data_IF_516722388008
#
_entry.id   IF_516722388008
#
_cell.length_a   1.000
_cell.length_b   1.000
_cell.length_c   1.000
_cell.angle_alpha   90.00
_cell.angle_beta   90.00
_cell.angle_gamma   90.00
#
_symmetry.space_group_name_H-M   'P 1'
#
loop_
_entity.id
_entity.type
_entity.pdbx_description
1 polymer ?
#
# COMPACT_ATOMS: atom_id res chain seq x y z
N UNK A 1 20.48 -12.18 -5.85
CA UNK A 1 19.54 -10.80 -5.32
C UNK A 1 18.45 -11.01 -6.55
N UNK A 2 19.23 -9.83 -7.84
CA UNK A 2 18.32 -9.84 -8.74
C UNK A 2 17.22 -10.64 -9.36
N UNK A 3 17.50 -11.94 -9.26
CA UNK A 3 16.28 -13.59 -9.74
C UNK A 3 15.10 -12.99 -8.85
N UNK A 4 15.31 -12.35 -7.56
CA UNK A 4 14.35 -12.08 -6.80
C UNK A 4 13.51 -11.08 -6.53
N UNK A 5 14.41 -9.98 -7.14
CA UNK A 5 14.20 -8.32 -7.70
C UNK A 5 12.96 -8.95 -9.02
N UNK A 6 13.26 -9.87 -9.78
CA UNK A 6 12.80 -9.83 -11.11
C UNK A 6 11.36 -10.29 -10.76
N UNK A 7 11.54 -11.16 -9.97
CA UNK A 7 9.94 -12.54 -9.39
C UNK A 7 9.24 -11.67 -8.45
N UNK A 8 9.66 -10.72 -7.84
CA UNK A 8 9.01 -9.76 -6.78
C UNK A 8 8.27 -8.58 -7.75
N UNK A 9 9.31 -7.92 -8.81
CA UNK A 9 8.44 -6.75 -9.88
C UNK A 9 7.59 -7.77 -10.96
N UNK A 10 7.72 -9.06 -10.95
CA UNK A 10 6.59 -9.69 -12.02
C UNK A 10 5.54 -9.58 -11.49
N UNK A 11 5.25 -10.14 -10.49
CA UNK A 11 3.57 -9.52 -9.85
C UNK A 11 3.02 -8.48 -9.79
N UNK A 12 3.37 -7.65 -9.72
CA UNK A 12 3.00 -5.82 -10.05
C UNK A 12 2.75 -5.75 -11.49
N UNK A 13 4.02 -6.01 -12.46
CA UNK A 13 3.50 -5.65 -13.79
C UNK A 13 2.43 -6.92 -14.53
N UNK A 14 2.61 -7.94 -13.85
CA UNK A 14 1.22 -9.02 -14.13
C UNK A 14 -0.26 -8.72 -13.76
N UNK A 15 -0.12 -8.40 -12.46
CA UNK A 15 -1.56 -7.50 -12.10
C UNK A 15 -1.98 -6.36 -12.79
N UNK A 16 -1.26 -5.52 -13.46
CA UNK A 16 -1.61 -4.45 -14.31
C UNK A 16 -2.20 -5.08 -15.66
N UNK A 17 -1.32 -6.12 -16.19
CA UNK A 17 -1.56 -6.53 -17.23
C UNK A 17 -2.77 -6.85 -17.17
N UNK A 18 -3.33 -7.84 -16.21
CA UNK A 18 -4.37 -8.81 -15.80
C UNK A 18 -5.83 -7.42 -15.64
N UNK A 19 -5.31 -6.72 -14.74
CA UNK A 19 -5.89 -5.72 -14.48
C UNK A 19 -6.78 -5.26 -15.77
N UNK A 20 -6.29 -4.84 -16.78
CA UNK A 20 -6.82 -4.35 -18.05
C UNK A 20 -7.93 -5.05 -18.15
N UNK A 21 -8.00 -6.23 -18.57
CA UNK A 21 -9.18 -7.49 -18.93
C UNK A 21 -10.49 -7.00 -18.16
N UNK A 22 -9.82 -6.31 -16.26
CA UNK A 22 -11.25 -6.55 -16.15
C UNK A 22 -11.85 -4.71 -16.20
N UNK A 23 -11.30 -3.77 -16.61
CA UNK A 23 -12.12 -2.28 -17.38
C UNK A 23 -11.77 -1.52 -16.70
N UNK A 24 -12.09 -0.51 -16.71
CA UNK A 24 -11.98 0.80 -16.26
C UNK A 24 -13.13 1.12 -14.99
N UNK A 25 -14.30 0.47 -15.18
CA UNK A 25 -15.63 0.54 -13.82
C UNK A 25 -14.72 -0.33 -12.64
N UNK A 26 -13.87 -1.06 -12.83
CA UNK A 26 -12.98 -1.73 -11.62
C UNK A 26 -11.75 -0.75 -11.19
N UNK A 27 -11.54 0.57 -12.14
CA UNK A 27 -10.05 0.65 -11.51
C UNK A 27 -9.84 1.03 -10.42
N UNK A 28 -10.61 1.43 -8.90
CA UNK A 28 -10.49 1.28 -7.73
C UNK A 28 -10.35 0.12 -7.32
N UNK A 29 -10.96 -1.04 -7.59
CA UNK A 29 -10.18 -2.60 -7.23
C UNK A 29 -9.49 -3.01 -7.93
N UNK A 30 -9.05 -2.57 -9.46
CA UNK A 30 -7.58 -2.71 -9.75
C UNK A 30 -6.66 -2.17 -9.37
N UNK A 31 -6.75 -1.52 -9.14
CA UNK A 31 -5.38 -0.29 -8.35
C UNK A 31 -5.35 -1.25 -6.86
N UNK A 32 -6.04 -1.44 -5.82
CA UNK A 32 -5.84 -2.30 -4.72
C UNK A 32 -5.19 -4.02 -4.99
N UNK A 33 -5.79 -4.57 -6.58
CA UNK A 33 -4.99 -5.87 -6.76
C UNK A 33 -3.65 -5.47 -6.86
N UNK A 34 -2.96 -4.48 -7.61
CA UNK A 34 -1.59 -4.26 -8.03
C UNK A 34 -1.12 -3.73 -6.84
N UNK A 35 -1.82 -3.21 -5.49
CA UNK A 35 -1.15 -3.20 -4.26
C UNK A 35 -0.76 -4.56 -3.57
N UNK A 36 -1.90 -4.95 -3.59
CA UNK A 36 -1.92 -6.30 -2.97
C UNK A 36 -0.40 -7.51 -3.80
N UNK A 37 -0.38 -7.29 -5.50
CA UNK A 37 0.74 -7.84 -5.91
C UNK A 37 2.28 -7.34 -5.53
N UNK A 38 2.00 -6.51 -4.69
CA UNK A 38 3.32 -5.89 -4.01
C UNK A 38 4.05 -6.42 -2.72
N UNK A 39 3.27 -7.36 -2.40
CA UNK A 39 3.21 -8.51 -1.18
C UNK A 39 5.10 -9.76 -1.69
N UNK A 40 5.01 -10.12 -2.36
CA UNK A 40 6.28 -10.51 -2.51
C UNK A 40 7.48 -9.95 -2.46
N UNK A 41 7.51 -8.57 -3.08
CA UNK A 41 8.70 -8.58 -3.01
C UNK A 41 8.83 -7.45 -1.89
N UNK A 42 8.10 -6.95 -0.86
CA UNK A 42 7.95 -7.16 0.23
C UNK A 42 8.70 -7.78 1.46
N UNK A 43 8.05 -9.01 0.93
CA UNK A 43 8.86 -10.45 1.69
C UNK A 43 9.97 -10.88 1.49
N UNK A 44 10.42 -10.67 -0.04
CA UNK A 44 12.03 -11.00 -0.42
C UNK A 44 13.02 -9.45 0.05
N UNK A 45 12.13 -8.29 0.23
CA UNK A 45 12.99 -6.99 0.92
C UNK A 45 13.36 -7.78 2.56
N UNK A 46 12.15 -7.76 3.03
CA UNK A 46 12.28 -8.28 4.61
C UNK A 46 13.26 -9.68 4.88
N UNK A 47 12.97 -10.78 3.96
CA UNK A 47 14.60 -12.12 4.01
C UNK A 47 15.60 -11.66 3.56
N UNK A 48 16.05 -10.28 2.96
CA UNK A 48 17.32 -9.78 2.33
C UNK A 48 17.44 -10.36 1.02
N UNK A 49 16.81 -10.86 0.11
CA UNK A 49 16.98 -11.61 -1.20
C UNK A 49 16.90 -10.78 -1.86
N UNK A 50 16.87 -9.42 -1.56
CA UNK A 50 16.68 -7.57 -2.52
C UNK A 50 17.23 -6.87 -1.23
N UNK A 51 18.39 -5.86 -1.61
CA UNK A 51 18.16 -4.88 -1.03
C UNK A 51 17.20 -3.65 -1.09
N UNK A 52 17.32 -2.75 -0.11
CA UNK A 52 16.56 -1.50 0.37
C UNK A 52 16.76 -0.86 -0.96
N UNK A 53 18.47 -0.58 -1.66
CA UNK A 53 18.72 0.12 -2.95
C UNK A 53 17.82 -0.33 -3.98
N UNK A 54 17.93 -1.72 -4.22
CA UNK A 54 17.21 -2.34 -5.41
C UNK A 54 16.04 -2.34 -5.21
N UNK A 55 15.14 -2.91 -4.58
CA UNK A 55 13.79 -2.29 -4.57
C UNK A 55 13.53 -0.66 -4.57
N UNK A 56 14.37 0.05 -4.01
CA UNK A 56 13.77 1.28 -3.90
C UNK A 56 13.95 1.79 -5.80
N UNK A 57 15.37 1.77 -5.96
CA UNK A 57 15.32 2.04 -7.56
C UNK A 57 14.33 1.60 -8.54
N UNK A 58 13.79 0.13 -8.36
CA UNK A 58 12.64 0.02 -9.18
C UNK A 58 11.38 0.13 -8.94
N UNK A 59 11.68 0.09 -7.64
CA UNK A 59 9.60 1.29 -7.36
C UNK A 59 9.69 2.68 -7.66
N UNK A 60 10.60 3.48 -7.57
CA UNK A 60 10.73 4.77 -8.18
C UNK A 60 10.50 4.66 -9.67
N UNK A 61 11.00 3.49 -10.19
CA UNK A 61 10.73 3.52 -11.97
C UNK A 61 9.25 3.81 -12.05
N UNK A 62 8.76 2.64 -11.36
CA UNK A 62 7.11 2.60 -11.27
C UNK A 62 6.17 4.26 -10.78
N UNK A 63 6.93 4.65 -10.12
CA UNK A 63 6.81 5.91 -9.71
C UNK A 63 6.35 7.56 -11.21
N UNK A 64 8.23 7.14 -11.38
CA UNK A 64 8.09 8.51 -12.30
C UNK A 64 6.99 7.92 -13.33
N UNK A 65 7.16 6.32 -13.84
CA UNK A 65 6.81 6.03 -14.84
C UNK A 65 4.98 6.41 -14.80
N UNK A 66 4.56 5.76 -13.87
CA UNK A 66 3.21 6.83 -13.29
C UNK A 66 2.79 7.85 -13.24
N UNK A 67 3.57 8.47 -12.91
CA UNK A 67 3.70 10.41 -12.94
C UNK A 67 3.43 10.87 -14.18
N UNK A 68 4.55 10.22 -15.05
CA UNK A 68 4.48 10.80 -16.10
C UNK A 68 2.75 10.88 -17.07
N UNK A 69 3.02 9.30 -17.18
CA UNK A 69 1.37 8.98 -17.55
C UNK A 69 -0.17 10.35 -17.37
N UNK A 70 0.28 10.57 -15.67
CA UNK A 70 -0.94 11.49 -15.33
C UNK A 70 -0.50 12.69 -16.16
N UNK A 71 1.15 13.45 -15.95
CA UNK A 71 1.09 14.69 -16.61
C UNK A 71 1.06 14.56 -17.63
N UNK A 72 1.03 13.82 -18.58
CA UNK A 72 0.69 13.71 -20.17
C UNK A 72 -0.27 13.58 -20.68
N UNK A 73 -1.59 13.22 -19.27
CA UNK A 73 -3.47 13.20 -19.47
C UNK A 73 -3.30 11.97 -20.56
N UNK A 74 -2.54 11.16 -20.14
CA UNK A 74 -2.85 9.65 -20.51
C UNK A 74 -2.67 8.72 -19.50
N UNK A 75 -3.58 8.84 -18.33
CA UNK A 75 -3.53 7.82 -17.33
C UNK A 75 -3.91 6.80 -17.81
N UNK A 76 -3.49 5.72 -17.12
CA UNK A 76 -4.13 4.17 -18.06
C UNK A 76 -5.29 4.01 -17.20
N UNK A 77 -6.56 4.33 -17.06
CA UNK A 77 -7.60 4.33 -16.86
C UNK A 77 -8.46 3.23 -16.31
N UNK A 78 -8.02 2.44 -16.25
CA UNK A 78 -8.11 0.94 -16.17
C UNK A 78 -7.81 0.70 -14.54
N UNK A 79 -6.91 1.69 -13.80
CA UNK A 79 -5.99 1.55 -12.70
C UNK A 79 -5.79 2.95 -11.88
N UNK A 80 -5.31 3.50 -12.74
CA UNK A 80 -4.94 5.26 -12.65
C UNK A 80 -6.72 6.28 -12.53
N UNK A 81 -6.59 7.20 -11.46
CA UNK A 81 -8.08 7.84 -11.42
C UNK A 81 -7.71 8.69 -11.94
N UNK A 82 -8.09 9.36 -12.97
CA UNK A 82 -8.02 11.16 -13.03
C UNK A 82 -7.83 12.05 -11.94
N UNK A 83 -6.82 12.91 -12.00
CA UNK A 83 -6.68 13.69 -10.78
C UNK A 83 -6.16 12.90 -9.52
N UNK A 84 -6.44 11.46 -9.15
CA UNK A 84 -5.59 10.95 -8.05
C UNK A 84 -4.09 10.36 -8.21
N UNK A 85 -3.45 10.45 -7.39
CA UNK A 85 -1.72 10.68 -7.25
C UNK A 85 -1.55 9.07 -6.53
N UNK A 86 -2.70 8.77 -5.79
CA UNK A 86 -2.49 7.26 -4.89
C UNK A 86 -1.59 6.34 -5.38
N UNK A 87 -1.30 6.11 -6.50
CA UNK A 87 -0.48 4.99 -6.63
C UNK A 87 1.06 5.23 -7.22
N UNK A 88 1.18 6.83 -7.52
CA UNK A 88 2.32 7.42 -7.45
C UNK A 88 2.96 7.86 -6.09
N UNK A 89 2.58 8.41 -5.17
CA UNK A 89 2.44 7.95 -3.65
C UNK A 89 2.91 7.04 -3.10
N UNK A 90 1.84 6.13 -3.12
CA UNK A 90 2.33 4.53 -2.84
C UNK A 90 3.68 4.10 -3.50
N UNK A 91 4.31 4.55 -4.84
CA UNK A 91 5.50 4.22 -4.66
C UNK A 91 6.72 4.82 -4.64
N UNK A 92 6.33 6.53 -4.51
CA UNK A 92 7.71 6.95 -3.96
C UNK A 92 7.59 6.91 -2.72
N UNK A 93 6.57 6.76 -1.60
CA UNK A 93 6.59 6.22 -0.11
C UNK A 93 7.13 4.46 0.20
N UNK A 94 6.94 3.82 -0.60
CA UNK A 94 7.49 2.26 -0.52
C UNK A 94 8.86 2.73 -0.98
N UNK A 95 8.92 3.38 -1.86
CA UNK A 95 10.98 3.61 -2.07
C UNK A 95 11.47 4.14 -1.07
N UNK A 96 10.75 5.33 -0.35
CA UNK A 96 11.18 6.19 0.62
C UNK A 96 11.38 5.38 1.99
N UNK A 97 10.63 4.55 2.20
CA UNK A 97 10.83 3.52 3.41
C UNK A 97 11.96 2.49 3.37
N UNK A 98 11.60 1.76 1.93
CA UNK A 98 12.87 0.70 1.51
C UNK A 98 14.35 1.53 1.60
N UNK A 99 14.87 2.70 1.51
CA UNK A 99 16.01 3.22 1.37
C UNK A 99 16.43 3.75 2.78
N UNK A 100 16.01 4.00 3.70
CA UNK A 100 15.45 5.07 4.97
C UNK A 100 15.18 4.06 6.15
N UNK A 101 14.26 3.12 6.17
CA UNK A 101 14.25 2.57 7.47
C UNK A 101 14.19 1.13 7.73
N UNK A 102 14.52 1.18 8.57
CA UNK A 102 14.98 -0.48 9.04
C UNK A 102 13.99 -1.38 8.68
N UNK A 103 14.45 -2.30 7.83
CA UNK A 103 14.08 -3.64 7.50
C UNK A 103 12.54 -4.21 7.68
N UNK A 104 12.74 -4.48 8.93
CA UNK A 104 11.57 -4.88 9.78
C UNK A 104 10.36 -4.54 9.86
N UNK A 105 11.00 -3.11 10.08
CA UNK A 105 9.82 -2.00 10.12
C UNK A 105 8.72 -1.18 8.85
N UNK A 106 9.83 -0.82 8.02
CA UNK A 106 9.33 -0.84 6.77
C UNK A 106 8.82 -2.08 5.92
N UNK A 107 8.73 -3.35 6.45
CA UNK A 107 8.45 -3.98 5.49
C UNK A 107 6.64 -4.67 6.20
N UNK A 108 6.98 -4.40 7.87
CA UNK A 108 5.22 -3.97 8.32
C UNK A 108 4.45 -3.00 7.74
N UNK A 109 5.14 -1.60 7.49
CA UNK A 109 4.36 -0.48 7.24
C UNK A 109 4.06 -0.62 5.35
N UNK A 110 5.10 -1.06 4.83
CA UNK A 110 5.13 -1.69 3.93
C UNK A 110 3.31 -2.80 3.22
N UNK A 111 3.42 -3.70 3.83
CA UNK A 111 2.84 -5.08 3.66
C UNK A 111 1.27 -3.97 4.78
N UNK A 112 1.30 -3.53 5.57
CA UNK A 112 -0.16 -2.72 5.64
C UNK A 112 -0.56 -1.61 4.80
N UNK A 113 0.39 -1.08 3.92
CA UNK A 113 -0.08 -0.67 2.70
C UNK A 113 -1.11 -1.16 2.04
N UNK A 114 -0.06 -2.37 1.54
CA UNK A 114 -0.02 -3.20 0.37
C UNK A 114 -1.71 -4.10 0.39
N UNK A 115 -1.73 -4.15 1.86
CA UNK A 115 -2.68 -5.44 2.53
C UNK A 115 -3.85 -4.69 3.20
N UNK A 116 -3.72 -3.55 4.35
CA UNK A 116 -4.81 -3.27 4.83
C UNK A 116 -5.90 -2.09 4.05
N UNK A 117 -4.97 -1.67 3.56
CA UNK A 117 -5.66 -0.40 2.64
C UNK A 117 -6.22 -1.00 1.59
N UNK A 118 -5.48 -1.94 0.68
CA UNK A 118 -6.08 -3.07 0.12
C UNK A 118 -7.57 -3.45 0.56
N UNK A 119 -7.63 -4.16 1.41
CA UNK A 119 -8.73 -5.05 1.92
C UNK A 119 -9.82 -3.44 2.60
N UNK A 120 -9.21 -2.39 2.69
CA UNK A 120 -10.40 -1.27 3.09
C UNK A 120 -10.81 -0.90 2.14
N UNK A 121 -9.91 -0.93 0.96
CA UNK A 121 -10.14 -0.60 -0.27
C UNK A 121 -11.66 -1.73 -1.15
N UNK A 122 -11.17 -2.48 -0.83
CA UNK A 122 -11.90 -3.48 -1.18
C UNK A 122 -13.37 -3.80 -0.83
N UNK A 123 -13.07 -3.48 0.71
CA UNK A 123 -14.47 -3.55 1.86
C UNK A 123 -15.45 -2.78 1.60
N UNK A 124 -15.21 -0.91 1.09
CA UNK A 124 -15.56 -0.18 0.67
C UNK A 124 -16.35 -0.45 -0.18
N UNK A 125 -15.64 -0.59 -1.95
CA UNK A 125 -15.93 -0.57 -2.87
C UNK A 125 -16.89 -1.83 -2.80
N UNK A 126 -17.58 -3.02 -2.21
CA UNK A 126 -18.47 -3.99 -2.23
C UNK A 126 -19.65 -3.00 -1.36
N UNK A 127 -19.38 -2.43 -0.76
CA UNK A 127 -20.00 -2.17 0.43
C UNK A 127 -21.08 -0.95 -0.63
N UNK A 128 -20.09 -0.10 -1.07
CA UNK A 128 -20.81 1.60 -1.81
C UNK A 128 -21.56 0.97 -3.17
N UNK A 129 -21.05 -0.29 -3.88
CA UNK A 129 -21.35 -0.44 -5.10
C UNK A 129 -22.99 -1.56 -4.43
N UNK A 130 -23.09 -2.15 -3.55
CA UNK A 130 -24.15 -2.60 -3.21
C UNK A 130 -25.31 -2.13 -2.54
N UNK A 131 -24.73 -0.66 -2.49
CA UNK A 131 -26.04 0.27 -2.03
C UNK A 131 -26.05 1.50 -3.00
N UNK A 132 -25.82 1.62 -4.25
CA UNK A 132 -26.11 2.34 -5.59
C UNK A 132 -24.82 3.57 -5.67
N UNK A 133 -24.25 3.62 -4.56
CA UNK A 133 -23.02 4.74 -5.06
C UNK A 133 -22.05 4.74 -5.50
N UNK A 134 -21.16 6.06 -5.94
CA UNK A 134 -20.54 6.02 -6.56
C UNK A 134 -19.33 5.64 -5.72
N UNK A 135 -18.37 4.78 -6.16
CA UNK A 135 -17.51 4.31 -4.98
C UNK A 135 -15.71 4.59 -4.53
N UNK A 136 -15.75 5.31 -5.54
CA UNK A 136 -14.20 5.93 -5.62
C UNK A 136 -13.98 6.92 -4.20
N UNK A 137 -13.13 6.86 -3.54
CA UNK A 137 -13.00 7.96 -2.74
C UNK A 137 -13.54 7.74 -1.53
N UNK A 138 -14.65 7.17 -1.01
CA UNK A 138 -15.55 7.09 0.05
C UNK A 138 -15.07 6.52 1.01
N UNK A 139 -14.94 7.40 2.26
CA UNK A 139 -14.64 6.60 3.82
C UNK A 139 -16.26 5.83 4.27
N UNK A 140 -15.50 4.62 4.79
CA UNK A 140 -16.43 4.14 5.70
C UNK A 140 -15.94 3.30 6.45
N UNK A 141 -17.25 2.86 7.80
CA UNK A 141 -16.47 2.60 9.20
C UNK A 141 -16.07 0.86 8.66
N UNK A 142 -17.18 0.34 7.97
CA UNK A 142 -16.73 -1.24 7.21
C UNK A 142 -15.37 -1.09 6.79
N UNK A 143 -14.08 -0.12 6.41
CA UNK A 143 -12.96 -0.50 5.87
C UNK A 143 -12.25 -0.28 6.89
N UNK A 144 -12.28 0.55 7.98
CA UNK A 144 -11.66 1.18 9.27
C UNK A 144 -11.53 -0.46 10.25
N UNK A 145 -12.34 -1.48 10.02
CA UNK A 145 -12.92 -2.35 10.45
C UNK A 145 -11.73 -3.99 9.39
N UNK A 146 -12.20 -3.38 8.53
CA UNK A 146 -11.01 -4.13 7.45
C UNK A 146 -9.38 -3.62 8.29
N UNK A 147 -9.13 -2.45 7.88
CA UNK A 147 -8.01 -2.29 8.08
C UNK A 147 -7.31 -2.58 9.91
N UNK A 148 -8.11 -2.16 10.58
CA UNK A 148 -7.65 -2.64 12.00
C UNK A 148 -7.01 -4.07 12.16
N UNK A 149 -8.21 -4.61 11.45
CA UNK A 149 -7.91 -6.63 11.52
C UNK A 149 -6.11 -6.86 11.03
N UNK A 150 -6.72 -6.70 9.87
CA UNK A 150 -5.30 -6.87 8.93
C UNK A 150 -4.44 -6.47 9.30
N UNK A 151 -4.08 -5.06 9.58
CA UNK A 151 -2.89 -4.53 10.39
C UNK A 151 -2.31 -5.12 11.73
N UNK A 152 -3.41 -5.26 12.67
CA UNK A 152 -2.72 -6.27 14.01
C UNK A 152 -2.45 -7.44 13.36
N UNK A 153 -3.09 -7.98 13.15
CA UNK A 153 -2.52 -9.54 11.88
C UNK A 153 -0.85 -9.43 11.48
N UNK A 154 -0.79 -8.14 10.50
CA UNK A 154 0.69 -8.17 10.39
C UNK A 154 1.24 -7.75 11.69
N UNK A 155 1.33 -6.59 12.59
CA UNK A 155 2.03 -6.60 13.38
C UNK A 155 2.26 -7.81 14.34
N UNK A 156 1.60 -8.36 14.49
CA UNK A 156 1.71 -9.79 15.12
C UNK A 156 2.92 -10.94 14.45
N UNK A 157 2.65 -10.62 13.17
CA UNK A 157 3.84 -11.76 12.37
C UNK A 157 5.30 -10.95 12.16
N UNK A 158 5.12 -9.95 12.33
CA UNK A 158 6.40 -8.87 11.57
C UNK A 158 7.07 -8.17 12.51
N UNK A 159 6.12 -8.19 13.58
CA UNK A 159 6.85 -6.98 14.98
C UNK A 159 6.67 -7.97 15.83
N UNK A 160 7.33 -8.98 16.13
CA UNK A 160 7.41 -9.61 17.54
C UNK A 160 7.90 -8.93 18.44
N UNK A 161 9.10 -7.66 18.69
CA UNK A 161 9.34 -7.27 19.77
C UNK A 161 8.15 -6.45 20.18
N UNK A 162 7.03 -5.73 20.11
CA UNK A 162 6.19 -5.42 20.29
C UNK A 162 5.43 -6.27 21.13
N UNK A 163 4.82 -6.03 22.37
CA UNK A 163 3.70 -6.23 22.88
C UNK A 163 2.52 -6.46 22.63
N UNK A 164 1.15 -7.42 22.86
CA UNK A 164 0.05 -7.31 22.71
C UNK A 164 -0.73 -5.71 22.39
N UNK A 165 -0.42 -4.74 23.34
CA UNK A 165 -0.81 -3.61 23.52
C UNK A 165 -0.57 -2.84 22.63
N UNK A 166 0.69 -2.92 22.58
CA UNK A 166 1.80 -1.73 21.73
C UNK A 166 1.52 -2.05 20.43
N UNK A 167 0.77 -3.63 19.68
CA UNK A 167 0.57 -4.14 18.41
C UNK A 167 -0.80 -3.24 17.60
N UNK A 168 -1.60 -3.59 19.30
CA UNK A 168 -3.19 -2.62 19.02
C UNK A 168 -2.97 -1.32 19.10
N UNK A 169 -2.06 -1.07 19.79
CA UNK A 169 -1.95 0.77 20.08
C UNK A 169 -1.74 1.32 18.44
N UNK A 170 -0.42 0.48 17.61
CA UNK A 170 0.35 1.27 16.37
C UNK A 170 -0.77 0.44 15.53
N UNK A 171 -1.62 -0.49 15.76
CA UNK A 171 -2.68 -0.86 14.29
C UNK A 171 -4.05 0.38 14.55
N UNK A 172 -3.88 1.11 15.63
CA UNK A 172 -5.34 2.02 15.81
C UNK A 172 -5.16 3.22 15.54
N UNK A 173 -3.83 3.51 15.49
CA UNK A 173 -3.18 4.89 15.32
C UNK A 173 -2.79 5.00 13.41
N UNK A 174 -2.81 4.02 12.79
CA UNK A 174 -2.40 3.59 11.59
C UNK A 174 -3.81 3.18 10.50
N UNK A 175 -4.83 3.10 11.31
CA UNK A 175 -6.25 2.84 10.80
C UNK A 175 -6.78 4.53 11.36
N UNK A 176 -6.32 5.83 12.04
CA UNK A 176 -6.61 6.91 12.12
C UNK A 176 -6.01 7.96 11.15
N UNK A 177 -4.95 7.08 10.81
CA UNK A 177 -4.41 8.00 9.66
C UNK A 177 -4.26 7.70 8.03
N UNK A 178 -5.00 6.49 8.01
CA UNK A 178 -5.66 5.88 6.76
C UNK A 178 -7.35 6.20 7.07
N UNK A 179 -7.87 6.85 7.84
CA UNK A 179 -9.69 7.24 7.53
C UNK A 179 -9.51 8.44 7.71
N UNK A 180 -8.54 9.31 8.15
CA UNK A 180 -8.49 10.97 7.64
C UNK A 180 -8.74 11.42 6.15
N UNK A 181 -9.01 12.65 6.22
CA UNK A 181 -9.74 12.93 5.02
C UNK A 181 -8.96 13.88 3.96
N UNK A 182 -7.64 14.80 5.26
CA UNK A 182 -6.69 15.70 4.75
C UNK A 182 -5.36 15.06 4.01
N UNK A 183 -5.15 13.98 4.03
CA UNK A 183 -3.76 13.90 2.84
C UNK A 183 -3.75 12.35 2.31
N UNK A 184 -3.98 12.27 1.67
CA UNK A 184 -3.68 10.80 0.88
C UNK A 184 -3.24 9.73 1.81
N UNK A 185 -3.88 8.76 1.85
CA UNK A 185 -3.48 7.48 2.47
C UNK A 185 -1.94 7.10 2.24
N UNK A 186 -2.11 7.35 1.38
CA UNK A 186 -0.63 6.33 0.79
C UNK A 186 1.10 7.47 1.28
N UNK A 187 0.27 8.89 1.77
CA UNK A 187 1.31 9.51 2.64
C UNK A 187 0.93 9.05 4.06
N UNK A 188 0.24 9.47 4.39
CA UNK A 188 -0.43 9.60 5.56
C UNK A 188 0.32 8.92 6.67
N UNK A 189 -0.43 7.40 6.17
CA UNK A 189 0.01 6.53 6.83
C UNK A 189 1.45 5.91 6.82
N UNK A 190 2.21 6.05 5.93
CA UNK A 190 3.67 5.80 6.22
C UNK A 190 4.14 6.78 7.15
N UNK A 191 3.84 8.11 6.46
CA UNK A 191 4.46 9.67 7.27
C UNK A 191 4.30 9.50 8.76
N UNK A 192 2.61 8.82 9.40
CA UNK A 192 2.63 8.71 11.11
C UNK A 192 3.19 7.41 11.14
N UNK A 193 3.72 6.28 10.58
CA UNK A 193 4.38 5.11 11.12
C UNK A 193 5.89 6.13 11.85
N UNK A 194 6.42 6.63 10.86
CA UNK A 194 7.92 7.07 10.83
C UNK A 194 7.63 7.69 12.41
N UNK A 195 6.25 8.97 12.53
CA UNK A 195 6.96 9.65 13.62
C UNK A 195 6.28 8.80 14.60
N UNK A 196 5.41 7.89 14.91
CA UNK A 196 5.41 7.47 15.80
C UNK A 196 6.22 5.94 16.11
N UNK A 197 6.84 5.46 14.72
CA UNK A 197 8.08 4.52 15.54
C UNK A 197 9.09 4.77 16.81
N UNK A 198 9.55 5.84 17.63
CA UNK A 198 10.15 6.23 18.62
C UNK A 198 8.88 5.44 20.25
N UNK A 199 7.79 5.69 20.36
CA UNK A 199 6.88 5.44 20.87
C UNK A 199 6.91 3.78 21.19
N UNK A 200 7.33 3.23 20.32
CA UNK A 200 6.96 1.43 19.89
C UNK A 200 8.37 1.15 19.78
N UNK A 201 9.78 1.50 19.38
CA UNK A 201 10.75 0.98 18.67
C UNK A 201 11.58 2.22 19.57
N UNK A 202 12.14 1.39 20.35
CA UNK A 202 13.74 2.51 20.76
C UNK A 202 15.16 1.31 20.25
#
# INVERSE_FOLDING_TARGET
MLKYLVIGVMFPVLAILFTKYLGEEYAWINRKIIHFSSVPAILFFREGLVTGKELAAVVMLFAVGQLLTHLMNKELSWYQIKNNYGEVFYCIMFSAMALFMDVNYASAIMLVMAVSDGITGVLRYYYFRKNGFNVKLRKHWIGSVGYIVSAIIIAFLILPQLNVLMKVAWSVILMLAEYQKVIDDNVAVPVVAVLIKPLFLT
#
